data_IF_386085779369
#
_entry.id   IF_386085779369
#
_cell.length_a   1.000
_cell.length_b   1.000
_cell.length_c   1.000
_cell.angle_alpha   90.00
_cell.angle_beta   90.00
_cell.angle_gamma   90.00
#
_symmetry.space_group_name_H-M   'P 1'
#
loop_
_entity.id
_entity.type
_entity.pdbx_description
1 polymer ?
#
# COMPACT_ATOMS: atom_id res chain seq x y z
N UNK A 1 -7.66 -20.07 22.19
CA UNK A 1 -6.65 -20.13 21.89
C UNK A 1 -5.79 -18.82 22.19
N UNK A 2 -4.68 -19.00 22.82
CA UNK A 2 -3.75 -17.89 23.15
C UNK A 2 -2.82 -17.37 22.00
N UNK A 3 -3.13 -16.26 20.76
CA UNK A 3 -3.00 -16.28 19.61
C UNK A 3 -1.48 -16.10 19.91
N UNK A 4 -0.53 -15.32 20.24
CA UNK A 4 0.72 -14.92 20.86
C UNK A 4 1.01 -15.14 22.76
N UNK A 5 2.40 -16.01 22.66
CA UNK A 5 2.86 -16.29 23.60
C UNK A 5 3.97 -15.49 24.04
N UNK A 6 3.32 -14.26 25.37
CA UNK A 6 4.26 -12.99 25.31
C UNK A 6 5.35 -13.57 25.64
N UNK A 7 6.26 -14.29 26.22
CA UNK A 7 7.50 -15.06 26.14
C UNK A 7 8.26 -14.92 24.88
N UNK A 8 7.76 -15.23 23.75
CA UNK A 8 8.34 -15.58 22.65
C UNK A 8 8.92 -14.56 22.31
N UNK A 9 7.88 -13.18 22.42
CA UNK A 9 8.05 -11.90 22.17
C UNK A 9 9.61 -11.47 23.23
N UNK A 10 9.56 -11.62 24.24
CA UNK A 10 10.50 -11.23 24.76
C UNK A 10 11.86 -11.65 25.05
N UNK A 11 12.19 -12.88 24.11
CA UNK A 11 13.22 -13.92 24.08
C UNK A 11 13.69 -14.00 22.47
N UNK A 12 12.69 -14.39 22.10
CA UNK A 12 12.97 -14.74 20.33
C UNK A 12 12.91 -13.30 19.05
N UNK A 13 14.32 -12.96 18.55
CA UNK A 13 14.04 -11.56 18.34
C UNK A 13 13.73 -11.96 16.80
N UNK A 14 13.54 -13.32 16.45
CA UNK A 14 12.93 -13.67 15.34
C UNK A 14 11.52 -13.30 15.20
N UNK A 15 11.12 -14.10 16.37
CA UNK A 15 9.62 -13.95 15.94
C UNK A 15 9.35 -12.59 16.03
N UNK A 16 9.68 -11.39 17.02
CA UNK A 16 9.55 -9.59 16.91
C UNK A 16 9.82 -9.36 15.42
N UNK A 17 11.05 -10.11 14.70
CA UNK A 17 10.91 -9.65 13.19
C UNK A 17 10.00 -10.13 12.17
N UNK A 18 9.11 -11.41 12.70
CA UNK A 18 8.23 -11.66 11.54
C UNK A 18 7.26 -10.44 12.10
N UNK A 19 6.92 -10.34 12.62
CA UNK A 19 5.70 -9.46 13.25
C UNK A 19 5.57 -8.67 12.88
N UNK A 20 7.04 -8.10 13.13
CA UNK A 20 7.14 -6.04 12.66
C UNK A 20 7.08 -6.29 11.20
N UNK A 21 7.72 -7.16 10.29
CA UNK A 21 7.61 -7.18 8.79
C UNK A 21 6.51 -7.72 8.58
N UNK A 22 5.60 -8.34 9.08
CA UNK A 22 3.89 -8.82 8.82
C UNK A 22 3.03 -7.28 8.99
N UNK A 23 3.77 -6.93 9.84
CA UNK A 23 2.46 -5.21 10.47
C UNK A 23 3.06 -4.20 9.03
N UNK A 24 4.22 -4.36 8.71
CA UNK A 24 5.18 -3.26 7.54
C UNK A 24 4.71 -3.26 6.64
N UNK A 25 4.57 -4.68 6.01
CA UNK A 25 3.60 -5.44 4.58
C UNK A 25 2.27 -4.85 4.25
N UNK A 26 1.34 -5.38 5.63
CA UNK A 26 -0.03 -4.46 5.98
C UNK A 26 -0.25 -3.20 6.03
N UNK A 27 0.57 -2.40 6.72
CA UNK A 27 0.76 -1.12 6.20
C UNK A 27 0.95 -0.56 4.99
N UNK A 28 2.10 -0.60 4.05
CA UNK A 28 2.43 -0.81 2.76
C UNK A 28 1.04 -1.20 1.74
N UNK A 29 0.76 -2.09 2.06
CA UNK A 29 -0.82 -2.62 1.41
C UNK A 29 -1.98 -1.82 1.81
N UNK A 30 -2.37 -0.94 2.74
CA UNK A 30 -3.30 -0.18 2.82
C UNK A 30 -3.35 0.91 2.89
N UNK A 31 -1.97 1.45 2.72
CA UNK A 31 -1.16 2.58 2.36
C UNK A 31 -1.30 3.00 0.40
N UNK A 32 -1.07 1.60 -0.30
CA UNK A 32 -1.06 1.30 -1.57
C UNK A 32 -2.37 1.52 -1.96
N UNK A 33 -3.47 0.28 -1.57
CA UNK A 33 -4.89 0.62 -2.00
C UNK A 33 -5.09 2.20 -1.62
N UNK A 34 -4.77 2.92 -0.71
CA UNK A 34 -5.68 4.45 -0.61
C UNK A 34 -5.23 5.31 -1.55
N UNK A 35 -3.63 5.11 -1.78
CA UNK A 35 -3.21 5.92 -3.10
C UNK A 35 -3.78 5.03 -4.01
N UNK A 36 -3.84 4.04 -4.59
CA UNK A 36 -4.74 3.92 -5.74
C UNK A 36 -6.23 4.15 -6.10
N UNK A 37 -7.17 4.22 -4.90
CA UNK A 37 -7.93 4.67 -5.26
C UNK A 37 -8.09 6.44 -5.48
N UNK A 38 -7.22 7.44 -4.32
CA UNK A 38 -6.98 8.46 -4.42
C UNK A 38 -7.09 9.11 -6.22
N UNK A 39 -5.54 8.65 -6.64
CA UNK A 39 -5.41 8.22 -8.11
C UNK A 39 -6.33 8.28 -8.44
N UNK A 40 -6.83 7.19 -8.76
CA UNK A 40 -8.51 6.65 -9.79
C UNK A 40 -9.05 8.19 -9.94
N UNK A 41 -9.75 8.54 -8.35
CA UNK A 41 -10.40 9.84 -8.26
C UNK A 41 -10.06 10.84 -9.31
N UNK A 42 -8.73 10.94 -9.15
CA UNK A 42 -7.74 11.99 -9.53
C UNK A 42 -8.26 11.99 -11.10
N UNK A 43 -7.56 10.79 -11.89
CA UNK A 43 -7.63 10.60 -13.08
C UNK A 43 -8.99 10.45 -13.78
N UNK A 44 -10.22 10.37 -12.91
CA UNK A 44 -11.41 10.28 -13.77
C UNK A 44 -11.94 12.13 -13.43
N UNK A 45 -11.75 13.12 -12.37
CA UNK A 45 -11.94 14.31 -12.26
C UNK A 45 -11.29 15.17 -13.59
N UNK A 46 -9.90 14.73 -13.58
CA UNK A 46 -8.81 15.68 -14.75
C UNK A 46 -9.46 15.41 -16.00
N UNK A 47 -9.64 14.17 -16.08
CA UNK A 47 -9.93 13.32 -17.82
C UNK A 47 -11.63 13.88 -18.20
N UNK A 48 -12.15 13.88 -17.47
CA UNK A 48 -13.70 15.02 -17.21
C UNK A 48 -13.32 16.52 -17.68
N UNK A 49 -12.83 17.08 -16.67
CA UNK A 49 -12.17 18.11 -16.52
C UNK A 49 -11.18 18.78 -18.26
N UNK A 50 -11.48 17.83 -19.22
CA UNK A 50 -10.23 18.03 -19.85
C UNK A 50 -8.87 18.40 -19.95
N UNK A 51 -8.48 17.84 -19.12
CA UNK A 51 -6.92 18.49 -18.44
C UNK A 51 -5.99 17.45 -19.42
N UNK A 52 -4.52 18.75 -19.90
CA UNK A 52 -4.04 17.60 -20.93
C UNK A 52 -2.91 16.65 -20.06
N UNK A 53 -2.68 15.37 -21.54
CA UNK A 53 -2.46 14.31 -21.21
C UNK A 53 -0.93 14.37 -20.32
N UNK A 54 0.05 15.56 -20.26
CA UNK A 54 1.05 15.40 -19.57
C UNK A 54 0.98 15.71 -18.00
N UNK A 55 -0.03 16.32 -18.04
CA UNK A 55 -0.52 16.16 -16.11
C UNK A 55 -1.55 15.07 -16.11
N UNK A 56 -1.62 14.37 -16.48
CA UNK A 56 -2.30 12.88 -16.57
C UNK A 56 -1.49 11.77 -16.11
N UNK A 57 -0.31 11.72 -17.10
CA UNK A 57 0.82 10.65 -16.74
C UNK A 57 1.16 10.52 -15.50
N UNK A 58 1.67 11.56 -14.50
CA UNK A 58 1.93 11.33 -12.97
C UNK A 58 1.51 10.73 -12.18
N UNK A 59 0.33 10.61 -12.35
CA UNK A 59 -1.56 10.30 -12.06
C UNK A 59 -1.20 8.65 -12.31
N UNK A 60 -1.42 8.51 -13.37
CA UNK A 60 -1.38 7.29 -13.98
C UNK A 60 0.00 6.43 -13.45
N UNK A 61 0.80 6.70 -13.43
CA UNK A 61 2.33 6.22 -13.02
C UNK A 61 1.64 5.97 -11.56
N UNK A 62 1.48 6.99 -10.26
CA UNK A 62 0.76 6.47 -9.13
C UNK A 62 -0.33 5.22 -9.12
N UNK A 63 -1.09 5.64 -9.99
CA UNK A 63 -2.23 4.79 -9.96
C UNK A 63 -1.55 3.06 -10.42
N UNK A 64 -0.62 3.09 -11.33
CA UNK A 64 -0.29 1.65 -11.37
C UNK A 64 0.95 1.47 -11.07
N UNK A 65 1.79 2.35 -10.31
CA UNK A 65 2.90 1.96 -8.97
C UNK A 65 2.12 0.94 -7.80
N UNK A 66 1.46 2.05 -7.37
CA UNK A 66 0.54 1.34 -6.26
C UNK A 66 -0.78 -0.07 -6.29
N UNK A 67 -0.95 -0.13 -7.75
CA UNK A 67 -1.39 -1.39 -7.79
C UNK A 67 -0.17 -2.55 -8.11
N UNK A 68 0.67 -2.19 -8.76
CA UNK A 68 1.89 -3.33 -8.57
C UNK A 68 2.23 -3.55 -6.86
N UNK A 69 2.47 -2.59 -7.12
CA UNK A 69 2.48 -2.55 -5.29
C UNK A 69 2.07 -3.50 -4.73
N UNK A 70 0.76 -3.45 -4.71
CA UNK A 70 -0.24 -4.31 -4.21
C UNK A 70 -0.44 -5.68 -4.73
N UNK A 71 -0.30 -6.19 -6.30
CA UNK A 71 -0.46 -6.97 -6.70
C UNK A 71 0.83 -8.70 -6.37
N UNK A 72 2.15 -7.48 -6.03
CA UNK A 72 3.13 -8.06 -6.05
C UNK A 72 3.56 -8.92 -4.74
N UNK A 73 3.05 -8.60 -3.51
CA UNK A 73 2.66 -9.62 -2.16
C UNK A 73 2.11 -10.42 -2.27
#
# INVERSE_FOLDING_TARGET
MKPLDPRLLRHSASARAMLAVGAVVGVVQTAALVAFCWSLTQLVVRAIGGADQSALAPVLALAVGSGVVRGAA
#
